data_IF_638469156215
#
_entry.id   IF_638469156215
#
_cell.length_a   1.000
_cell.length_b   1.000
_cell.length_c   1.000
_cell.angle_alpha   90.00
_cell.angle_beta   90.00
_cell.angle_gamma   90.00
#
_symmetry.space_group_name_H-M   'P 1'
#
loop_
_entity.id
_entity.type
_entity.pdbx_description
1 polymer ?
#
# COMPACT_ATOMS: atom_id res chain seq x y z
N UNK A 1 -11.94 -32.45 -83.23
CA UNK A 1 -11.08 -31.61 -84.13
C UNK A 1 -11.08 -29.94 -83.67
N UNK A 2 -9.81 -29.97 -84.16
CA UNK A 2 -9.47 -28.28 -83.08
C UNK A 2 -9.57 -26.83 -84.04
N UNK A 3 -9.27 -25.60 -83.74
CA UNK A 3 -9.96 -24.38 -83.92
C UNK A 3 -11.06 -23.36 -82.91
N UNK A 4 -10.44 -22.37 -82.79
CA UNK A 4 -9.51 -21.74 -82.56
C UNK A 4 -9.37 -20.36 -81.88
N UNK A 5 -8.55 -19.88 -81.28
CA UNK A 5 -8.30 -18.92 -80.50
C UNK A 5 -8.41 -17.55 -81.23
N UNK A 6 -9.24 -16.62 -79.94
CA UNK A 6 -9.50 -15.61 -80.18
C UNK A 6 -8.85 -14.66 -79.10
N UNK A 7 -7.52 -14.08 -79.36
CA UNK A 7 -7.12 -13.26 -78.28
C UNK A 7 -8.17 -11.54 -78.34
N UNK A 8 -8.40 -11.33 -76.84
CA UNK A 8 -8.69 -9.87 -76.76
C UNK A 8 -8.10 -9.51 -75.35
N UNK A 9 -7.14 -8.38 -75.43
CA UNK A 9 -6.45 -7.58 -74.43
C UNK A 9 -7.60 -6.95 -73.68
N UNK A 10 -7.89 -7.14 -72.18
CA UNK A 10 -7.94 -6.04 -71.56
C UNK A 10 -7.31 -5.95 -70.17
N UNK A 11 -6.81 -4.70 -70.35
CA UNK A 11 -5.94 -4.00 -68.95
C UNK A 11 -6.70 -4.16 -67.67
N UNK A 12 -6.46 -4.78 -66.97
CA UNK A 12 -6.50 -4.59 -65.14
C UNK A 12 -5.62 -4.49 -64.11
N UNK A 13 -5.27 -3.09 -64.13
CA UNK A 13 -4.62 -2.48 -63.26
C UNK A 13 -3.90 -3.09 -61.82
N UNK A 14 -3.17 -3.48 -61.31
CA UNK A 14 -2.26 -3.87 -60.25
C UNK A 14 -2.97 -2.62 -59.31
N UNK A 15 -3.53 -3.04 -58.31
CA UNK A 15 -3.52 -1.67 -57.14
C UNK A 15 -2.98 -2.48 -56.11
N UNK A 16 -1.40 -2.33 -55.26
CA UNK A 16 -1.02 -2.64 -54.52
C UNK A 16 -1.68 -2.10 -52.98
N UNK A 17 -2.36 -2.70 -52.28
CA UNK A 17 -2.81 -2.58 -51.25
C UNK A 17 -1.81 -3.13 -50.27
N UNK A 18 -0.69 -2.44 -49.77
CA UNK A 18 0.01 -3.04 -49.04
C UNK A 18 -0.90 -2.78 -47.58
N UNK A 19 -1.64 -3.81 -47.18
CA UNK A 19 -1.79 -3.87 -45.95
C UNK A 19 -1.08 -3.54 -44.47
N UNK A 20 -0.96 -2.24 -43.93
CA UNK A 20 -0.39 -2.07 -42.61
C UNK A 20 -0.65 -3.17 -41.59
N UNK A 21 -0.48 -4.11 -41.78
CA UNK A 21 -0.46 -4.88 -40.54
C UNK A 21 -0.08 -4.25 -38.85
N UNK A 22 -0.77 -3.47 -38.39
CA UNK A 22 -0.20 -3.04 -36.97
C UNK A 22 -0.18 -4.63 -36.72
N UNK A 23 1.25 -4.65 -35.78
CA UNK A 23 1.84 -5.78 -35.33
C UNK A 23 0.71 -6.25 -34.03
N UNK A 24 0.53 -6.86 -34.13
CA UNK A 24 -0.56 -7.78 -33.24
C UNK A 24 0.21 -7.63 -32.07
N UNK A 25 -0.65 -6.58 -31.14
CA UNK A 25 -0.62 -6.88 -29.66
C UNK A 25 -0.61 -8.57 -29.16
N UNK A 26 0.83 -8.91 -28.75
CA UNK A 26 0.57 -10.01 -28.26
C UNK A 26 -0.41 -9.89 -26.84
N UNK A 27 -1.37 -11.05 -26.60
CA UNK A 27 -2.25 -10.78 -25.36
C UNK A 27 -1.11 -10.91 -24.14
N UNK A 28 -0.08 -11.21 -24.05
CA UNK A 28 1.03 -11.49 -22.65
C UNK A 28 0.64 -9.77 -22.07
N UNK A 29 0.92 -8.68 -23.06
CA UNK A 29 0.79 -7.15 -22.58
C UNK A 29 -0.52 -6.87 -21.97
N UNK A 30 -1.71 -7.14 -22.18
CA UNK A 30 -3.00 -7.51 -21.71
C UNK A 30 -3.62 -7.87 -20.15
N UNK A 31 -2.72 -7.94 -19.76
CA UNK A 31 -2.33 -8.81 -18.05
C UNK A 31 -1.57 -8.50 -17.27
N UNK A 32 -1.09 -7.49 -17.56
CA UNK A 32 0.00 -6.90 -16.88
C UNK A 32 -0.34 -5.37 -17.17
N UNK A 33 -0.22 -4.73 -15.82
CA UNK A 33 -0.55 -3.40 -15.58
C UNK A 33 0.36 -2.64 -14.59
N UNK A 34 1.12 -1.51 -14.72
CA UNK A 34 2.19 -0.73 -14.18
C UNK A 34 1.17 0.32 -13.43
N UNK A 35 1.95 0.42 -12.15
CA UNK A 35 1.56 2.00 -11.22
C UNK A 35 2.46 2.67 -10.30
N UNK A 36 1.98 3.71 -10.10
CA UNK A 36 3.32 4.39 -9.13
C UNK A 36 3.66 4.20 -7.32
N UNK A 37 1.86 3.88 -7.26
CA UNK A 37 1.61 3.49 -6.18
C UNK A 37 0.72 2.42 -6.01
N UNK A 38 0.39 2.14 -4.45
CA UNK A 38 -0.89 1.09 -3.98
C UNK A 38 -1.63 1.32 -3.61
N UNK A 39 -2.72 1.19 -3.17
CA UNK A 39 -3.72 2.03 -2.68
C UNK A 39 -3.56 1.89 -1.01
N UNK A 40 -4.04 3.07 -0.61
CA UNK A 40 -3.86 2.85 1.02
C UNK A 40 -4.36 1.82 1.64
N UNK A 41 -4.28 1.03 2.55
CA UNK A 41 -5.42 0.05 3.63
C UNK A 41 -4.54 -0.02 4.82
N UNK A 42 -5.90 -0.56 5.52
CA UNK A 42 -5.81 -0.47 7.50
C UNK A 42 -6.09 -1.83 7.55
N UNK A 43 -6.47 -2.65 6.86
CA UNK A 43 -6.35 -3.93 6.42
C UNK A 43 -6.24 -4.96 5.65
N UNK A 44 -5.86 -6.47 6.23
CA UNK A 44 -5.09 -7.73 5.24
C UNK A 44 -6.56 -7.85 4.62
N UNK A 45 -8.02 -7.07 4.43
CA UNK A 45 -9.33 -8.00 3.74
C UNK A 45 -8.68 -7.17 2.35
N UNK A 46 -8.09 -5.87 2.33
CA UNK A 46 -7.90 -5.26 0.91
C UNK A 46 -7.09 -6.11 0.05
N UNK A 47 -7.74 -6.68 -0.94
CA UNK A 47 -6.72 -6.99 -2.23
C UNK A 47 -6.13 -5.77 -2.58
N UNK A 48 -4.67 -6.06 -3.35
CA UNK A 48 -3.94 -4.55 -3.68
C UNK A 48 -4.57 -3.71 -4.72
N UNK A 49 -4.97 -2.86 -4.31
CA UNK A 49 -5.11 -1.88 -5.90
C UNK A 49 -4.28 -0.97 -6.19
N UNK A 50 -3.34 -1.00 -7.46
CA UNK A 50 -2.69 0.13 -7.85
C UNK A 50 -3.45 1.13 -8.58
N UNK A 51 -2.31 2.44 -8.05
CA UNK A 51 -2.40 3.75 -8.10
C UNK A 51 -1.82 4.83 -9.29
N UNK A 52 -1.98 5.82 -9.63
CA UNK A 52 -1.58 6.42 -10.67
C UNK A 52 -0.63 5.05 -11.91
N UNK A 53 -1.71 4.84 -12.86
CA UNK A 53 -1.10 4.09 -14.06
C UNK A 53 -0.34 4.41 -14.81
N UNK A 54 0.83 3.60 -15.11
CA UNK A 54 2.26 3.57 -16.14
C UNK A 54 1.57 3.14 -17.02
N UNK A 55 2.07 3.80 -18.28
CA UNK A 55 2.60 2.91 -19.75
C UNK A 55 3.70 2.04 -19.19
N UNK A 56 4.23 0.61 -20.17
CA UNK A 56 5.31 -0.31 -19.99
C UNK A 56 6.25 0.57 -20.44
N UNK A 57 6.55 1.53 -20.71
CA UNK A 57 8.06 2.46 -21.41
C UNK A 57 8.26 3.05 -20.36
N UNK A 58 7.28 3.95 -19.85
CA UNK A 58 7.74 4.85 -18.16
C UNK A 58 8.22 4.10 -17.22
N UNK A 59 7.06 2.35 -17.23
CA UNK A 59 7.74 1.44 -16.03
C UNK A 59 9.14 0.81 -15.87
N UNK A 60 10.06 0.93 -17.33
CA UNK A 60 11.33 0.57 -17.59
C UNK A 60 11.81 1.95 -16.28
N UNK A 61 11.91 2.92 -16.42
CA UNK A 61 12.61 4.03 -15.78
C UNK A 61 11.93 4.49 -14.75
N UNK A 62 11.12 4.16 -14.42
CA UNK A 62 9.96 4.73 -12.73
C UNK A 62 9.91 3.08 -12.07
N UNK A 63 10.19 3.56 -10.34
CA UNK A 63 10.07 3.01 -9.43
C UNK A 63 8.38 2.66 -9.44
N UNK A 64 8.06 1.23 -9.65
CA UNK A 64 6.53 1.02 -10.06
C UNK A 64 6.45 -0.56 -9.34
N UNK A 65 4.60 -0.72 -9.42
CA UNK A 65 4.36 -1.67 -8.63
C UNK A 65 3.51 -2.40 -9.93
N UNK A 66 3.87 -3.56 -10.41
CA UNK A 66 3.53 -4.30 -11.65
C UNK A 66 2.73 -5.16 -11.55
N UNK A 67 1.44 -5.26 -11.40
CA UNK A 67 0.06 -5.96 -11.09
C UNK A 67 0.52 -7.04 -12.54
N UNK A 68 0.24 -8.02 -12.04
CA UNK A 68 0.09 -9.60 -13.31
C UNK A 68 -1.76 -9.86 -12.78
N UNK A 69 -2.25 -10.22 -13.70
CA UNK A 69 -3.83 -10.96 -13.66
C UNK A 69 -3.86 -12.38 -14.47
N UNK A 70 -4.68 -13.53 -14.08
CA UNK A 70 -4.77 -14.43 -14.62
C UNK A 70 -6.30 -14.46 -15.95
N UNK A 71 -6.61 -15.15 -16.42
CA UNK A 71 -7.54 -14.88 -17.61
C UNK A 71 -9.16 -15.05 -17.28
N UNK A 72 -9.07 -15.26 -16.01
CA UNK A 72 -10.14 -14.52 -15.08
C UNK A 72 -10.27 -13.04 -14.43
N UNK A 73 -9.15 -12.72 -14.59
CA UNK A 73 -9.07 -11.35 -14.12
C UNK A 73 -8.87 -11.12 -12.87
N UNK A 74 -8.45 -12.48 -12.57
CA UNK A 74 -8.26 -12.10 -10.64
C UNK A 74 -6.50 -12.02 -10.74
N UNK A 75 -5.94 -11.19 -9.48
CA UNK A 75 -4.47 -11.21 -9.40
C UNK A 75 -3.46 -12.00 -8.95
N UNK A 76 -2.53 -11.92 -9.58
CA UNK A 76 -1.83 -13.22 -9.29
C UNK A 76 -0.42 -13.19 -8.66
N UNK A 77 -0.10 -11.90 -9.23
CA UNK A 77 1.28 -11.52 -8.76
C UNK A 77 1.35 -9.76 -8.98
N UNK A 78 2.02 -8.91 -7.51
CA UNK A 78 2.21 -7.60 -7.86
C UNK A 78 3.98 -7.46 -7.07
N UNK A 79 4.54 -6.87 -8.21
CA UNK A 79 6.09 -6.69 -8.02
C UNK A 79 6.10 -5.27 -7.62
N UNK A 80 7.19 -4.81 -6.96
CA UNK A 80 7.55 -3.50 -6.82
C UNK A 80 9.07 -3.53 -7.47
N UNK A 81 9.40 -3.07 -8.39
CA UNK A 81 10.41 -2.95 -9.44
C UNK A 81 10.77 -1.73 -10.13
N UNK A 82 11.82 -1.88 -10.67
CA UNK A 82 12.08 -0.80 -11.63
C UNK A 82 12.77 -1.44 -12.62
N UNK A 83 12.22 -1.42 -14.03
CA UNK A 83 12.42 -2.49 -15.27
C UNK A 83 12.86 -4.09 -15.19
N UNK A 84 11.97 -4.33 -13.96
CA UNK A 84 11.93 -5.78 -13.81
C UNK A 84 13.32 -6.04 -12.98
N UNK A 85 13.80 -5.42 -12.08
CA UNK A 85 14.23 -5.61 -10.88
C UNK A 85 13.78 -5.24 -9.58
N UNK A 86 13.55 -6.08 -8.97
CA UNK A 86 12.71 -6.42 -7.74
C UNK A 86 13.40 -4.93 -6.72
N UNK A 87 12.41 -4.44 -5.98
CA UNK A 87 13.38 -3.75 -5.02
C UNK A 87 12.78 -3.88 -3.81
N UNK A 88 13.30 -3.73 -2.57
CA UNK A 88 13.23 -3.81 -1.29
C UNK A 88 12.48 -3.15 -0.26
N UNK A 89 11.91 -1.87 -0.58
CA UNK A 89 11.56 -0.75 0.24
C UNK A 89 10.07 -0.50 -0.65
N UNK A 90 9.27 -1.58 -1.32
CA UNK A 90 7.97 -1.85 -1.11
C UNK A 90 7.00 -1.40 -0.15
N UNK A 91 5.89 -1.19 -0.25
CA UNK A 91 4.92 -0.48 0.69
C UNK A 91 4.01 -1.82 1.27
N UNK A 92 4.05 -2.65 0.19
CA UNK A 92 3.37 -4.06 0.41
C UNK A 92 4.09 -5.05 1.83
N UNK A 93 5.17 -4.42 2.28
CA UNK A 93 6.06 -5.49 3.27
C UNK A 93 6.99 -6.27 2.59
N UNK A 94 7.12 -6.52 1.12
CA UNK A 94 7.92 -7.59 0.62
C UNK A 94 8.24 -7.08 -1.04
N UNK A 95 9.47 -7.23 -1.78
CA UNK A 95 9.52 -6.57 -3.33
C UNK A 95 8.33 -7.37 -4.12
N UNK A 96 7.95 -8.68 -3.70
CA UNK A 96 6.85 -9.63 -4.58
C UNK A 96 5.93 -10.16 -3.80
N UNK A 97 4.66 -10.34 -4.06
CA UNK A 97 3.40 -10.82 -3.38
C UNK A 97 3.05 -11.72 -4.39
N UNK A 98 2.42 -13.09 -4.55
CA UNK A 98 1.99 -13.97 -5.27
C UNK A 98 0.85 -14.34 -4.94
N UNK A 99 -0.64 -14.16 -6.08
CA UNK A 99 -1.34 -15.49 -5.69
C UNK A 99 -1.60 -16.39 -5.65
N UNK A 100 -2.36 -17.44 -5.68
CA UNK A 100 -3.37 -18.86 -6.09
C UNK A 100 -4.16 -19.15 -5.79
N UNK A 101 -5.29 -19.64 -6.27
CA UNK A 101 -6.91 -19.59 -6.14
C UNK A 101 -6.70 -21.12 -6.54
N UNK A 102 -7.62 -21.71 -5.33
CA UNK A 102 -8.18 -22.89 -5.07
C UNK A 102 -9.73 -23.78 -4.52
N UNK A 103 -10.04 -23.12 -5.09
CA UNK A 103 -11.85 -23.62 -4.80
C UNK A 103 -12.33 -22.04 -4.05
N UNK A 104 -12.01 -22.04 -3.13
CA UNK A 104 -12.85 -21.30 -2.13
C UNK A 104 -11.62 -20.49 -1.42
N UNK A 105 -10.57 -20.79 -1.69
CA UNK A 105 -9.31 -20.28 -1.35
C UNK A 105 -8.42 -19.20 -2.19
N UNK A 106 -7.74 -18.18 -1.98
CA UNK A 106 -6.96 -17.60 -2.19
C UNK A 106 -5.25 -17.68 -1.56
N UNK A 107 -4.81 -18.28 -1.94
CA UNK A 107 -3.03 -17.58 -1.16
C UNK A 107 -2.17 -17.22 -1.46
N UNK A 108 -1.41 -16.28 -0.82
CA UNK A 108 -0.42 -15.49 -0.76
C UNK A 108 0.62 -15.52 -0.08
N UNK A 109 1.72 -15.50 -1.20
CA UNK A 109 2.78 -15.55 -1.07
C UNK A 109 3.90 -14.56 -1.27
N UNK A 110 5.15 -14.51 -0.07
CA UNK A 110 6.09 -13.09 -0.12
C UNK A 110 7.27 -13.65 -0.98
N UNK A 111 7.97 -12.88 -1.44
CA UNK A 111 9.49 -12.83 -1.88
C UNK A 111 10.65 -11.56 -1.35
N UNK A 112 11.65 -11.54 -1.23
CA UNK A 112 12.34 -10.53 -1.22
C UNK A 112 12.76 -10.39 -2.63
N UNK A 113 13.72 -8.78 -2.49
CA UNK A 113 14.62 -8.58 -4.12
C UNK A 113 15.07 -9.72 -4.51
N UNK A 114 15.77 -10.54 -3.91
CA UNK A 114 16.05 -11.72 -4.89
C UNK A 114 15.21 -12.88 -5.79
N UNK A 115 13.74 -12.30 -5.59
CA UNK A 115 13.10 -13.70 -5.66
C UNK A 115 13.03 -14.77 -4.77
N UNK A 116 13.44 -14.86 -3.36
CA UNK A 116 13.34 -15.72 -2.25
C UNK A 116 12.20 -15.93 -1.94
N UNK A 117 11.73 -16.67 -1.01
CA UNK A 117 10.35 -16.84 0.12
C UNK A 117 11.01 -16.14 1.39
N UNK A 118 10.09 -14.91 1.29
CA UNK A 118 10.37 -14.18 2.75
C UNK A 118 9.00 -14.33 3.52
N UNK A 119 9.17 -13.85 4.81
CA UNK A 119 8.48 -13.79 5.91
C UNK A 119 7.54 -12.40 5.97
N UNK A 120 6.21 -12.07 6.04
CA UNK A 120 6.23 -10.96 6.55
C UNK A 120 4.77 -10.92 7.42
N UNK A 121 5.10 -10.10 8.40
CA UNK A 121 4.72 -9.80 9.61
C UNK A 121 4.52 -11.15 10.39
N UNK A 122 5.77 -11.91 10.57
CA UNK A 122 6.14 -13.37 11.44
C UNK A 122 5.40 -14.09 10.44
N UNK A 123 4.87 -14.17 9.26
CA UNK A 123 4.21 -15.66 8.76
C UNK A 123 4.57 -15.69 7.17
N UNK A 124 4.97 -17.00 6.30
CA UNK A 124 5.00 -17.11 5.15
C UNK A 124 4.00 -17.06 4.33
N UNK A 125 2.91 -17.77 4.91
CA UNK A 125 1.84 -17.74 3.76
C UNK A 125 0.95 -17.11 4.62
N UNK A 126 -0.30 -16.54 3.65
CA UNK A 126 -1.41 -15.59 4.14
C UNK A 126 -2.78 -16.54 3.26
N UNK A 127 -3.36 -17.82 4.04
CA UNK A 127 -4.34 -18.33 3.64
C UNK A 127 -5.84 -17.60 3.41
N UNK A 128 -6.40 -16.99 2.69
CA UNK A 128 -7.65 -16.20 2.30
C UNK A 128 -8.80 -17.36 2.18
N UNK A 129 -9.66 -17.23 2.88
CA UNK A 129 -11.18 -17.86 2.27
C UNK A 129 -11.90 -16.78 1.90
N UNK A 130 -12.71 -17.33 0.54
CA UNK A 130 -13.54 -16.64 -0.27
C UNK A 130 -14.78 -16.90 -0.07
N UNK A 131 -15.78 -16.05 -0.28
CA UNK A 131 -17.26 -16.40 -0.50
C UNK A 131 -18.06 -16.14 -2.00
N UNK A 132 -18.80 -16.94 -2.18
CA UNK A 132 -19.28 -17.26 -3.46
C UNK A 132 -19.04 -15.87 -4.34
N UNK A 133 -19.38 -14.20 -3.82
CA UNK A 133 -18.86 -13.35 -4.70
C UNK A 133 -17.71 -12.95 -4.67
N UNK A 134 -16.73 -13.65 -3.94
CA UNK A 134 -15.08 -13.93 -4.54
C UNK A 134 -14.90 -12.43 -3.16
N UNK A 135 -15.42 -12.25 -2.36
CA UNK A 135 -15.20 -11.12 -0.92
C UNK A 135 -14.56 -12.44 0.00
N UNK A 136 -13.46 -11.63 0.47
CA UNK A 136 -12.74 -12.17 1.55
C UNK A 136 -13.63 -12.18 3.11
N UNK A 137 -13.40 -13.35 2.98
CA UNK A 137 -14.58 -13.77 4.69
C UNK A 137 -13.86 -14.29 6.02
N UNK A 138 -12.84 -14.86 5.44
CA UNK A 138 -11.14 -15.02 6.58
C UNK A 138 -9.91 -14.86 6.33
N UNK A 139 -8.58 -14.78 7.10
CA UNK A 139 -7.41 -15.02 6.58
C UNK A 139 -7.16 -16.26 7.77
N UNK A 140 -6.33 -16.61 7.89
CA UNK A 140 -4.89 -17.63 8.36
C UNK A 140 -3.79 -17.88 7.97
N UNK A 141 -2.69 -17.17 9.26
CA UNK A 141 -1.02 -16.96 8.86
C UNK A 141 -1.04 -18.63 9.29
N UNK A 142 0.19 -18.75 7.96
CA UNK A 142 1.38 -20.17 8.23
C UNK A 142 2.29 -19.87 7.95
N UNK A 143 3.66 -21.02 8.68
CA UNK A 143 4.54 -20.81 8.02
C UNK A 143 5.25 -21.64 7.20
N UNK A 144 6.28 -21.57 6.54
CA UNK A 144 6.91 -22.28 5.12
C UNK A 144 6.03 -23.95 5.06
N UNK A 145 6.02 -24.54 6.32
CA UNK A 145 5.35 -25.92 6.33
C UNK A 145 4.19 -25.95 6.38
N UNK A 146 3.28 -24.85 6.31
CA UNK A 146 1.94 -24.91 6.26
C UNK A 146 1.33 -25.21 7.89
N UNK A 147 2.09 -24.99 8.51
CA UNK A 147 1.33 -24.85 9.97
C UNK A 147 1.09 -23.94 10.25
N UNK A 148 -0.06 -23.78 11.20
CA UNK A 148 -1.06 -22.08 11.88
C UNK A 148 0.67 -21.80 12.68
N UNK A 149 0.19 -20.31 12.53
CA UNK A 149 1.55 -19.77 13.18
C UNK A 149 0.62 -17.80 13.73
N UNK A 150 0.90 -18.02 14.85
CA UNK A 150 0.66 -16.32 15.12
C UNK A 150 1.47 -15.18 14.50
N UNK A 151 0.77 -14.21 14.23
CA UNK A 151 1.82 -12.95 13.33
C UNK A 151 2.38 -12.39 14.23
N UNK A 152 3.03 -11.25 14.22
CA UNK A 152 4.19 -10.12 15.71
C UNK A 152 3.18 -9.96 16.30
N UNK A 153 1.91 -9.42 15.73
CA UNK A 153 0.54 -8.80 16.74
C UNK A 153 -0.19 -10.34 17.55
N UNK A 154 0.30 -11.11 17.51
CA UNK A 154 -0.37 -13.02 18.42
C UNK A 154 -1.31 -12.93 17.63
N UNK A 155 -1.91 -12.67 16.56
CA UNK A 155 -3.21 -12.83 15.96
C UNK A 155 -2.79 -14.24 15.15
N UNK A 156 -3.58 -15.25 14.93
CA UNK A 156 -3.66 -16.59 14.02
C UNK A 156 -4.43 -16.23 13.05
N UNK A 157 -5.95 -15.43 13.64
CA UNK A 157 -7.10 -15.93 12.31
C UNK A 157 -7.46 -14.51 11.98
N UNK A 158 -8.49 -14.31 11.27
CA UNK A 158 -9.16 -13.03 11.00
C UNK A 158 -10.58 -13.60 10.77
N UNK A 159 -11.40 -12.62 11.07
CA UNK A 159 -13.00 -13.08 10.57
C UNK A 159 -13.57 -11.99 9.93
N UNK A 160 -14.13 -12.30 8.80
CA UNK A 160 -14.93 -10.57 7.96
C UNK A 160 -15.66 -11.16 7.48
N UNK A 161 -16.90 -9.78 7.92
CA UNK A 161 -18.68 -10.21 7.36
C UNK A 161 -18.87 -8.37 7.10
N UNK A 162 -19.61 -8.42 6.34
CA UNK A 162 -20.20 -7.38 5.95
C UNK A 162 -22.02 -6.97 6.77
N UNK A 163 -21.73 -6.13 6.92
CA UNK A 163 -22.86 -5.55 7.89
C UNK A 163 -24.01 -4.95 7.21
N UNK A 164 -24.94 -5.19 7.62
CA UNK A 164 -26.51 -4.83 7.39
C UNK A 164 -26.44 -3.06 6.60
N UNK A 165 -25.82 -2.59 7.61
CA UNK A 165 -25.32 -0.84 7.38
C UNK A 165 -24.10 -0.88 5.98
N UNK A 166 -23.76 -2.03 5.62
CA UNK A 166 -22.40 -1.70 4.61
C UNK A 166 -20.92 -1.72 5.09
N UNK A 167 -21.59 -1.51 6.25
CA UNK A 167 -19.77 -1.88 7.08
C UNK A 167 -19.08 -2.98 7.00
N UNK A 168 -17.66 -3.21 6.99
CA UNK A 168 -16.99 -4.11 6.96
C UNK A 168 -16.51 -4.19 8.50
N UNK A 169 -17.44 -5.35 8.84
CA UNK A 169 -16.40 -5.95 10.23
C UNK A 169 -15.62 -6.93 10.73
N UNK A 170 -14.38 -6.79 11.53
CA UNK A 170 -13.36 -7.55 11.09
C UNK A 170 -13.13 -7.86 12.86
N UNK A 171 -12.63 -9.24 12.89
CA UNK A 171 -12.67 -9.90 14.10
C UNK A 171 -11.03 -10.74 13.93
N UNK A 172 -10.43 -10.73 15.33
CA UNK A 172 -9.07 -11.33 15.64
C UNK A 172 -9.16 -12.36 16.30
N UNK A 173 -8.42 -13.47 16.38
CA UNK A 173 -7.95 -14.68 17.47
C UNK A 173 -6.81 -15.38 17.10
N UNK A 174 -5.92 -15.65 18.42
CA UNK A 174 -4.91 -15.91 18.54
C UNK A 174 -5.29 -17.79 17.98
N UNK A 175 -4.13 -18.74 18.09
CA UNK A 175 -4.02 -20.01 17.98
C UNK A 175 -4.71 -20.77 19.07
N UNK A 176 -5.29 -20.17 19.62
CA UNK A 176 -6.38 -20.77 20.99
C UNK A 176 -7.45 -20.99 20.74
N UNK A 177 -7.66 -19.75 19.92
CA UNK A 177 -9.54 -19.40 19.13
C UNK A 177 -9.74 -18.43 20.40
N UNK A 178 -8.92 -17.92 21.24
CA UNK A 178 -9.16 -16.84 21.87
C UNK A 178 -9.15 -15.16 21.13
N UNK A 179 -9.95 -14.63 21.45
CA UNK A 179 -10.55 -12.96 20.70
C UNK A 179 -9.24 -12.37 20.92
N UNK A 180 -8.34 -11.24 20.00
CA UNK A 180 -7.21 -10.61 20.33
C UNK A 180 -7.40 -9.57 19.83
N UNK A 181 -6.59 -8.39 20.50
CA UNK A 181 -6.56 -7.11 19.89
C UNK A 181 -6.13 -6.25 18.63
N UNK A 182 -6.15 -5.88 18.09
CA UNK A 182 -5.52 -5.20 17.02
C UNK A 182 -3.76 -5.08 17.10
N UNK A 183 -3.20 -4.80 18.38
CA UNK A 183 -2.00 -4.47 18.90
C UNK A 183 -2.22 -4.14 20.45
N UNK A 184 -1.40 -4.50 21.25
CA UNK A 184 -1.12 -4.09 22.71
C UNK A 184 -0.73 -2.58 23.05
N UNK A 185 -0.42 -1.94 21.95
CA UNK A 185 -0.42 -0.56 22.54
C UNK A 185 -2.06 0.35 21.96
N UNK A 186 -2.73 -0.36 20.95
CA UNK A 186 -3.98 0.04 20.45
C UNK A 186 -5.06 -0.99 20.47
N UNK A 187 -5.30 -1.09 22.01
CA UNK A 187 -5.77 -2.57 21.85
C UNK A 187 -7.47 -2.53 21.57
N UNK A 188 -7.53 -2.34 19.65
CA UNK A 188 -9.34 -2.42 19.71
C UNK A 188 -9.57 -3.87 19.10
N UNK A 189 -10.81 -4.46 19.96
CA UNK A 189 -11.04 -5.02 20.02
C UNK A 189 -12.02 -5.67 18.60
N UNK A 190 -13.16 -5.33 18.05
CA UNK A 190 -14.00 -5.24 17.47
C UNK A 190 -13.83 -3.91 16.07
N UNK A 191 -12.92 -4.68 14.76
CA UNK A 191 -12.94 -3.05 14.02
C UNK A 191 -14.22 -3.61 12.82
N UNK A 192 -15.01 -1.68 12.40
CA UNK A 192 -15.51 -1.76 11.42
C UNK A 192 -15.29 -1.14 10.58
N UNK A 193 -15.06 -0.99 9.66
CA UNK A 193 -14.66 -0.24 8.25
C UNK A 193 -15.60 0.18 7.15
N UNK A 194 -15.21 1.51 6.98
CA UNK A 194 -16.31 2.16 5.72
C UNK A 194 -15.41 2.30 4.55
N UNK A 195 -16.41 2.01 3.59
CA UNK A 195 -15.47 2.67 2.42
C UNK A 195 -16.20 3.21 1.34
N UNK A 196 -15.82 4.58 0.70
CA UNK A 196 -16.61 5.29 -0.07
C UNK A 196 -16.27 4.27 -1.27
N UNK A 197 -16.84 4.95 -2.79
CA UNK A 197 -17.79 4.24 -3.71
C UNK A 197 -16.73 3.44 -4.51
N UNK A 198 -15.15 4.14 -4.54
CA UNK A 198 -14.54 4.01 -5.50
C UNK A 198 -13.44 2.64 -4.51
N UNK A 199 -14.17 2.19 -3.17
CA UNK A 199 -13.54 1.53 -1.94
C UNK A 199 -12.54 2.14 -1.79
N UNK A 200 -12.21 3.12 -1.53
CA UNK A 200 -10.83 3.67 -0.50
C UNK A 200 -11.38 3.96 0.99
N UNK A 201 -10.94 3.55 1.61
CA UNK A 201 -11.51 3.39 3.32
C UNK A 201 -11.46 4.73 3.88
N UNK A 202 -12.97 4.65 4.60
CA UNK A 202 -12.64 6.13 5.01
C UNK A 202 -13.05 6.46 6.21
N UNK A 203 -13.69 5.46 7.10
CA UNK A 203 -13.21 5.11 8.54
C UNK A 203 -12.79 4.04 8.87
N UNK A 204 -11.97 3.67 10.14
CA UNK A 204 -11.98 2.73 10.65
C UNK A 204 -12.56 2.80 11.79
N UNK A 205 -13.33 2.15 13.03
CA UNK A 205 -13.36 2.25 14.37
C UNK A 205 -13.73 1.10 15.01
N UNK A 206 -13.43 1.37 16.73
CA UNK A 206 -13.01 0.37 17.22
C UNK A 206 -14.51 0.33 18.08
N UNK A 207 -15.17 -0.99 17.98
CA UNK A 207 -16.60 -1.08 18.50
C UNK A 207 -16.63 -2.34 20.08
N UNK A 208 -17.04 -2.08 20.97
CA UNK A 208 -17.30 -3.32 21.92
C UNK A 208 -18.57 -3.47 21.88
N UNK A 209 -19.10 -4.90 20.97
CA UNK A 209 -20.23 -5.44 20.86
C UNK A 209 -21.02 -4.16 19.74
N UNK A 210 -22.06 -4.38 19.79
CA UNK A 210 -22.85 -2.42 18.83
C UNK A 210 -22.57 -1.30 19.30
N UNK A 211 -21.97 -1.17 20.52
CA UNK A 211 -21.15 0.29 20.82
C UNK A 211 -19.23 0.72 21.00
N UNK A 212 -19.39 1.94 19.88
CA UNK A 212 -18.40 2.29 19.58
C UNK A 212 -17.59 2.76 21.27
N UNK A 213 -15.98 2.40 21.11
CA UNK A 213 -15.78 1.80 22.27
C UNK A 213 -14.16 3.16 22.47
N UNK A 214 -14.04 3.95 23.23
CA UNK A 214 -12.80 4.12 23.59
C UNK A 214 -11.85 3.15 23.65
N UNK A 215 -10.49 2.66 23.83
CA UNK A 215 -9.34 2.92 23.93
C UNK A 215 -8.97 2.96 25.53
N UNK A 216 -8.28 2.90 26.44
CA UNK A 216 -8.22 3.85 27.36
C UNK A 216 -6.88 3.06 27.70
N UNK A 217 -6.04 2.62 27.21
CA UNK A 217 -5.46 2.09 27.64
C UNK A 217 -3.72 3.19 27.50
N UNK A 218 -2.86 2.97 28.62
CA UNK A 218 -1.91 4.46 28.72
C UNK A 218 -1.02 4.64 27.36
N UNK A 219 -1.28 3.90 26.53
CA UNK A 219 -0.93 4.56 25.03
C UNK A 219 -1.95 5.28 23.70
N UNK A 220 -3.12 5.22 24.24
CA UNK A 220 -4.66 5.91 24.04
C UNK A 220 -4.87 7.08 24.07
N UNK A 221 -3.95 7.99 25.11
CA UNK A 221 -4.35 8.94 25.41
C UNK A 221 -5.00 9.52 26.93
N UNK A 222 -5.21 10.13 27.16
CA UNK A 222 -6.02 10.26 28.24
C UNK A 222 -7.69 10.30 28.10
N UNK A 223 -7.78 11.10 27.16
CA UNK A 223 -9.30 11.09 26.20
C UNK A 223 -9.51 9.74 25.45
N UNK A 224 -9.18 8.99 25.69
CA UNK A 224 -9.29 7.71 24.79
C UNK A 224 -9.34 7.70 23.32
N UNK A 225 -8.86 6.74 22.47
CA UNK A 225 -9.37 6.68 21.18
C UNK A 225 -9.97 5.42 20.59
N UNK A 226 -10.74 5.88 19.71
CA UNK A 226 -11.85 5.03 18.86
C UNK A 226 -12.31 4.74 17.46
N UNK A 227 -11.84 5.90 17.30
CA UNK A 227 -12.01 5.67 15.43
C UNK A 227 -10.97 6.64 14.90
N UNK A 228 -10.55 6.40 13.40
CA UNK A 228 -10.05 6.85 12.52
C UNK A 228 -10.69 7.65 11.57
N UNK A 229 -10.21 8.36 10.70
CA UNK A 229 -10.75 9.08 9.53
C UNK A 229 -9.93 9.52 8.32
N UNK A 230 -10.11 9.35 7.30
CA UNK A 230 -9.23 9.02 6.07
C UNK A 230 -9.83 9.86 5.07
N UNK A 231 -9.43 10.94 4.46
CA UNK A 231 -9.80 11.81 3.72
C UNK A 231 -8.42 11.16 2.32
N UNK A 232 -9.37 10.64 1.15
CA UNK A 232 -8.43 10.30 0.01
C UNK A 232 -8.85 11.16 -1.06
N UNK A 233 -7.82 10.96 -1.91
CA UNK A 233 -8.13 12.35 -3.11
C UNK A 233 -8.97 10.96 -3.86
N UNK A 234 -9.22 11.87 -5.36
CA UNK A 234 -10.28 11.51 -6.14
C UNK A 234 -9.72 10.20 -6.81
N UNK A 235 -8.01 9.94 -6.82
CA UNK A 235 -6.77 9.29 -7.66
C UNK A 235 -6.38 8.46 -6.60
N UNK A 236 -7.44 8.57 -4.96
CA UNK A 236 -6.86 7.71 -4.04
C UNK A 236 -6.08 7.56 -3.59
N UNK A 237 -5.32 9.13 -3.14
CA UNK A 237 -4.14 9.70 -2.45
C UNK A 237 -4.39 9.62 -0.83
N UNK A 238 -4.05 9.65 0.13
CA UNK A 238 -4.32 9.90 1.03
C UNK A 238 -3.93 11.22 1.40
N UNK A 239 -4.66 12.05 1.54
CA UNK A 239 -4.87 14.06 1.81
C UNK A 239 -4.74 14.03 3.63
N UNK A 240 -5.76 13.31 4.12
CA UNK A 240 -5.93 13.29 5.55
C UNK A 240 -5.55 11.95 6.18
N UNK A 241 -5.84 11.74 7.51
CA UNK A 241 -5.66 10.83 8.69
C UNK A 241 -5.72 11.81 9.85
N UNK A 242 -7.31 11.61 10.38
CA UNK A 242 -7.66 12.12 12.29
C UNK A 242 -7.96 10.79 12.98
N UNK A 243 -7.71 10.68 14.01
CA UNK A 243 -7.62 10.11 15.05
C UNK A 243 -8.61 10.88 16.11
N UNK A 244 -9.70 9.87 16.49
CA UNK A 244 -10.67 10.55 17.19
C UNK A 244 -11.46 9.82 18.59
N UNK A 245 -11.68 10.29 19.49
CA UNK A 245 -12.40 9.59 20.28
C UNK A 245 -13.63 9.24 20.27
N UNK A 246 -14.62 8.53 21.33
CA UNK A 246 -16.54 8.35 20.79
C UNK A 246 -17.21 9.39 20.72
N UNK A 247 -16.83 11.06 21.15
CA UNK A 247 -17.49 11.82 21.31
C UNK A 247 -17.22 13.02 19.48
N UNK A 248 -16.36 12.58 18.75
CA UNK A 248 -15.29 12.97 17.92
C UNK A 248 -14.35 14.06 18.24
N UNK A 249 -13.53 14.07 19.17
CA UNK A 249 -12.54 14.93 19.77
C UNK A 249 -12.00 14.21 19.28
N UNK A 250 -10.54 15.27 18.76
CA UNK A 250 -9.30 14.88 18.27
C UNK A 250 -8.66 14.20 19.38
N UNK A 251 -7.91 13.08 19.33
CA UNK A 251 -6.91 11.96 20.21
C UNK A 251 -6.13 11.76 19.61
N UNK A 252 -4.81 11.65 20.45
CA UNK A 252 -3.64 11.48 20.25
C UNK A 252 -3.50 9.75 20.19
N UNK A 253 -2.88 8.96 19.26
CA UNK A 253 -2.00 7.94 19.10
C UNK A 253 -0.74 8.37 19.57
N UNK A 254 0.33 7.11 20.32
CA UNK A 254 1.31 6.86 20.63
C UNK A 254 2.29 7.68 19.76
N UNK A 255 3.19 8.21 20.20
CA UNK A 255 3.84 9.61 19.74
C UNK A 255 3.13 10.89 19.73
N UNK A 256 1.99 11.02 20.17
CA UNK A 256 1.46 12.46 20.65
C UNK A 256 0.82 13.30 19.60
N UNK A 257 0.47 12.35 18.19
CA UNK A 257 0.11 13.03 17.02
C UNK A 257 -1.51 12.69 16.84
N UNK A 258 -2.40 13.66 16.51
CA UNK A 258 -3.89 13.15 16.66
C UNK A 258 -4.52 13.26 15.02
N UNK A 259 -3.45 14.29 13.81
CA UNK A 259 -3.82 14.16 12.79
C UNK A 259 -3.08 14.69 11.97
N UNK A 260 -2.97 13.72 10.70
CA UNK A 260 -1.67 14.34 9.53
C UNK A 260 -2.49 14.56 8.21
N UNK A 261 -2.24 15.86 7.54
CA UNK A 261 -2.31 15.87 6.19
C UNK A 261 -1.17 16.10 5.82
N UNK A 262 -1.51 15.45 4.43
CA UNK A 262 -0.19 15.78 3.33
C UNK A 262 -0.53 16.11 2.58
N UNK A 263 0.49 16.91 2.08
CA UNK A 263 0.36 17.24 0.32
C UNK A 263 0.84 16.48 -0.61
N UNK A 264 0.09 16.28 -1.69
CA UNK A 264 0.87 15.34 -2.56
C UNK A 264 1.11 15.80 -4.36
N UNK A 265 1.68 15.54 -4.81
CA UNK A 265 1.82 16.41 -6.17
C UNK A 265 1.38 15.39 -7.23
N UNK A 266 1.52 15.54 -8.49
CA UNK A 266 0.73 15.29 -9.70
C UNK A 266 0.91 13.46 -10.01
N UNK A 267 2.08 13.14 -9.13
CA UNK A 267 2.45 11.96 -9.64
C UNK A 267 1.92 10.62 -7.96
N UNK A 268 1.11 11.35 -7.75
CA UNK A 268 0.86 11.20 -6.09
C UNK A 268 1.89 10.56 -5.20
N UNK A 269 3.12 11.16 -4.84
CA UNK A 269 3.81 11.12 -4.09
C UNK A 269 3.62 12.47 -2.87
N UNK A 270 3.44 12.11 -1.68
CA UNK A 270 3.83 12.71 -0.44
C UNK A 270 5.01 13.89 -0.35
N UNK A 271 4.74 14.95 -0.94
CA UNK A 271 5.94 16.19 -1.05
C UNK A 271 6.15 17.01 0.47
N UNK A 272 4.56 17.00 1.40
CA UNK A 272 4.73 17.64 3.02
C UNK A 272 3.68 16.95 3.32
N UNK A 273 4.25 16.87 4.41
CA UNK A 273 3.38 16.00 5.66
C UNK A 273 3.61 17.18 6.73
N UNK A 274 2.38 17.01 7.18
CA UNK A 274 2.14 18.45 8.58
C UNK A 274 1.10 17.21 9.74
N UNK A 275 1.63 17.20 10.78
CA UNK A 275 1.26 16.30 12.00
C UNK A 275 0.48 17.63 13.33
N UNK A 276 -0.28 17.32 13.80
CA UNK A 276 -0.77 18.05 14.83
C UNK A 276 -1.50 16.98 15.93
N UNK A 277 -1.54 17.72 16.99
CA UNK A 277 -1.50 16.86 18.35
C UNK A 277 -3.66 16.93 18.31
N UNK A 278 -3.66 16.57 19.77
CA UNK A 278 -5.10 16.71 19.93
C UNK A 278 -5.73 17.48 20.23
N UNK A 279 -4.66 18.97 20.51
CA UNK A 279 -6.01 20.49 20.21
C UNK A 279 -5.79 20.69 19.26
N UNK A 280 -5.46 20.41 17.89
CA UNK A 280 -5.64 20.71 16.62
C UNK A 280 -4.38 21.71 16.37
N UNK A 281 -3.37 21.73 17.33
CA UNK A 281 -1.95 22.60 16.79
C UNK A 281 -1.12 21.50 16.21
N UNK A 282 0.17 22.12 16.13
CA UNK A 282 1.14 21.57 15.39
C UNK A 282 1.95 20.48 16.38
N UNK A 283 2.12 19.41 15.93
CA UNK A 283 2.76 18.34 16.94
C UNK A 283 4.05 19.36 17.38
N UNK A 284 4.46 19.17 18.66
CA UNK A 284 5.60 19.69 19.37
C UNK A 284 6.34 18.85 19.85
N UNK A 285 6.96 19.00 21.30
CA UNK A 285 7.58 18.85 22.14
C UNK A 285 8.87 17.27 21.87
N UNK A 286 8.97 16.03 21.40
CA UNK A 286 10.12 15.42 21.21
C UNK A 286 9.57 15.17 19.71
N UNK A 287 9.21 15.22 18.82
CA UNK A 287 8.70 15.61 17.24
C UNK A 287 9.23 16.96 16.42
N UNK A 288 9.05 17.38 15.49
CA UNK A 288 8.87 18.13 14.54
C UNK A 288 7.61 17.88 13.87
N UNK A 289 6.94 18.61 13.38
CA UNK A 289 5.64 18.63 12.73
C UNK A 289 5.47 18.66 11.27
N UNK A 290 6.85 19.11 10.70
CA UNK A 290 6.49 19.16 9.26
C UNK A 290 7.45 17.87 9.04
N UNK A 291 7.28 17.45 7.93
CA UNK A 291 8.34 16.05 6.78
C UNK A 291 8.00 17.30 5.45
N UNK A 292 9.07 17.58 4.87
CA UNK A 292 9.35 17.57 3.48
C UNK A 292 10.10 16.55 3.01
N UNK A 293 9.57 15.84 2.21
CA UNK A 293 10.10 14.88 0.76
C UNK A 293 10.16 15.37 -0.36
N UNK A 294 11.45 14.75 -1.02
CA UNK A 294 11.92 15.03 -2.25
C UNK A 294 12.63 13.93 -3.03
N UNK A 295 12.02 13.52 -4.49
CA UNK A 295 12.06 12.53 -5.34
C UNK A 295 13.02 12.81 -6.44
N UNK A 296 13.57 11.69 -7.45
CA UNK A 296 14.41 11.74 -8.21
C UNK A 296 13.29 11.61 -9.52
N UNK A 297 13.80 11.50 -10.78
CA UNK A 297 12.59 11.21 -12.06
C UNK A 297 12.61 9.58 -12.09
N UNK A 298 12.92 8.91 -10.97
CA UNK A 298 12.20 7.30 -10.93
C UNK A 298 11.50 7.39 -10.26
N UNK A 299 11.06 8.01 -9.27
CA UNK A 299 10.21 8.26 -8.24
C UNK A 299 11.17 8.01 -7.00
N UNK A 300 12.06 7.70 -6.75
CA UNK A 300 12.45 7.08 -5.54
C UNK A 300 13.30 8.40 -4.92
N UNK A 301 12.61 8.36 -3.81
CA UNK A 301 12.81 8.91 -2.34
C UNK A 301 14.44 9.82 -2.05
N UNK A 302 14.46 10.93 -2.36
CA UNK A 302 16.09 10.89 -2.42
C UNK A 302 16.56 11.90 -1.15
N UNK A 303 15.87 12.78 -0.09
CA UNK A 303 15.66 13.44 0.71
C UNK A 303 14.18 13.43 1.78
N UNK A 304 14.58 13.03 2.92
CA UNK A 304 13.33 13.95 4.11
C UNK A 304 13.73 15.22 4.88
N UNK A 305 13.10 15.93 5.20
CA UNK A 305 13.61 17.19 5.82
C UNK A 305 12.21 17.52 6.97
N UNK A 306 13.19 17.47 7.87
CA UNK A 306 12.35 17.54 9.16
C UNK A 306 12.40 19.24 9.36
N UNK A 307 11.13 19.99 9.43
CA UNK A 307 11.20 20.94 9.81
C UNK A 307 10.37 21.78 10.67
N UNK A 308 10.35 22.55 11.61
CA UNK A 308 9.51 23.38 12.83
C UNK A 308 8.01 24.33 12.39
N UNK A 309 7.23 24.46 12.48
CA UNK A 309 6.14 25.19 12.56
C UNK A 309 5.85 26.37 11.57
N UNK A 310 7.06 26.75 11.57
CA UNK A 310 7.45 27.96 10.25
C UNK A 310 8.23 27.81 9.14
N UNK A 311 8.51 26.45 9.10
CA UNK A 311 9.05 25.70 7.78
C UNK A 311 10.67 25.65 7.91
N UNK A 312 11.40 26.08 8.82
CA UNK A 312 12.50 25.95 9.05
C UNK A 312 13.17 24.34 9.12
N UNK A 313 14.35 24.48 8.60
CA UNK A 313 14.91 23.02 8.44
C UNK A 313 15.35 23.00 10.30
N UNK A 314 14.87 22.24 11.48
CA UNK A 314 15.39 21.90 12.36
C UNK A 314 15.42 20.40 12.66
N UNK A 315 16.67 20.17 14.33
CA UNK A 315 17.08 18.88 14.30
C UNK A 315 15.79 17.90 15.05
N UNK A 316 15.47 17.14 14.99
CA UNK A 316 14.43 16.77 15.65
C UNK A 316 15.09 16.47 16.67
N UNK A 317 14.18 16.70 17.95
CA UNK A 317 14.84 16.72 19.34
C UNK A 317 14.86 15.35 20.12
N UNK A 318 14.20 14.40 19.36
CA UNK A 318 14.24 12.76 19.67
C UNK A 318 15.70 12.30 19.68
N UNK A 319 15.92 12.70 17.89
CA UNK A 319 17.08 12.13 17.55
C UNK A 319 18.28 12.57 17.24
N UNK A 320 17.95 14.01 17.05
CA UNK A 320 19.05 15.24 16.53
C UNK A 320 18.98 15.03 14.96
N UNK A 321 18.45 14.53 14.47
CA UNK A 321 17.98 14.42 12.91
C UNK A 321 17.13 15.52 12.14
N UNK A 322 18.01 16.37 11.26
CA UNK A 322 16.69 17.27 10.36
C UNK A 322 17.02 16.74 9.17
N UNK A 323 17.96 16.13 8.80
CA UNK A 323 17.82 15.63 7.40
C UNK A 323 18.23 13.95 6.90
N UNK A 324 17.42 13.09 6.32
CA UNK A 324 18.04 11.97 5.85
C UNK A 324 17.87 12.06 4.39
N UNK A 325 19.23 11.78 4.17
CA UNK A 325 19.53 11.22 2.31
C UNK A 325 19.79 10.08 1.78
N UNK A 326 18.57 9.44 1.08
CA UNK A 326 18.83 8.19 0.23
C UNK A 326 19.52 8.10 -1.03
N UNK A 327 20.46 6.97 -1.40
CA UNK A 327 21.69 6.99 -2.79
C UNK A 327 20.50 5.23 -3.33
N UNK A 328 20.98 5.55 -4.47
CA UNK A 328 20.28 4.55 -5.04
C UNK A 328 21.52 3.92 -6.40
N UNK A 329 21.76 2.84 -6.53
CA UNK A 329 22.50 2.45 -8.06
C UNK A 329 22.07 2.71 -9.07
N UNK A 330 21.94 2.07 -10.07
CA UNK A 330 21.23 2.42 -11.51
C UNK A 330 20.71 1.29 -12.23
N UNK A 331 20.22 0.28 -11.34
CA UNK A 331 18.92 -0.47 -11.22
C UNK A 331 17.79 0.13 -10.19
N UNK A 332 18.10 0.84 -9.31
CA UNK A 332 17.44 1.25 -8.09
C UNK A 332 17.19 0.85 -6.96
N UNK A 333 17.98 -0.22 -6.67
CA UNK A 333 18.27 -0.43 -5.22
C UNK A 333 18.92 0.48 -4.31
N UNK A 334 18.80 0.62 -2.76
CA UNK A 334 19.08 1.61 -2.19
C UNK A 334 20.18 1.31 -1.54
N UNK A 335 21.73 2.02 -2.06
CA UNK A 335 22.47 1.77 -1.58
C UNK A 335 23.53 2.32 -0.20
N UNK A 336 22.34 3.75 -0.03
CA UNK A 336 23.13 4.12 1.70
C UNK A 336 21.67 4.80 2.37
N UNK A 337 21.81 5.47 3.05
CA UNK A 337 20.89 5.94 4.16
C UNK A 337 22.20 6.69 4.92
N UNK A 338 21.99 8.26 5.17
CA UNK A 338 23.23 9.24 6.00
C UNK A 338 21.95 9.94 6.16
N UNK A 339 21.83 10.32 7.75
CA UNK A 339 21.09 10.96 8.87
C UNK A 339 22.28 12.02 9.08
N UNK A 340 21.40 13.56 9.05
CA UNK A 340 22.31 14.57 9.38
C UNK A 340 21.23 15.76 10.51
N UNK A 341 22.08 16.24 10.39
CA UNK A 341 21.65 17.20 11.33
C UNK A 341 21.15 18.46 10.61
N UNK A 342 20.54 19.42 11.06
CA UNK A 342 20.39 20.74 10.27
C UNK A 342 21.38 21.86 9.44
N UNK A 343 22.40 21.59 10.12
CA UNK A 343 24.33 21.87 9.34
C UNK A 343 24.61 21.22 8.24
N UNK A 344 23.99 20.44 8.16
CA UNK A 344 24.37 19.38 6.98
C UNK A 344 25.80 18.01 7.62
N UNK A 345 26.14 17.99 9.26
CA UNK A 345 26.65 17.29 9.53
C UNK A 345 26.63 15.87 10.02
N UNK A 346 26.78 14.91 9.86
CA UNK A 346 26.20 13.13 10.20
C UNK A 346 26.51 13.15 10.95
N UNK A 347 25.33 12.55 11.65
CA UNK A 347 24.78 12.29 12.71
C UNK A 347 24.92 10.81 13.24
N UNK A 348 25.87 10.30 13.89
CA UNK A 348 26.23 9.01 14.38
C UNK A 348 24.92 8.30 14.93
N UNK A 349 24.59 7.05 14.59
CA UNK A 349 23.16 6.71 14.88
C UNK A 349 24.41 6.48 16.61
N UNK A 350 23.53 6.82 17.70
CA UNK A 350 23.98 5.85 19.10
C UNK A 350 23.64 4.24 18.76
N UNK A 351 24.37 3.57 18.72
CA UNK A 351 23.93 1.54 18.59
C UNK A 351 23.25 1.29 19.73
#
# INVERSE_FOLDING_TARGET
MKFNKLILFAFIALVFSACNQKPAKTEADSNVKYFRSIQFSETPWDTEKGLRSLTAEEAKTINNYKFTTNENGQLVSVEYNRNGVLLDYSSIGAAKVTYTYEGKKQIKHFFNEKNEPAKNGGASVYEYMLDESGMRTALRFLDENNAPVENRNKIHYFEWNKLPDGMLRELRYNLAGESVVMNEFCPFYELRFTYDENGYVTRMANYQADTLYNCTAENCGDIGVSYFLFENSKDGDLLQFSVHNTVGQLSNLYWGWAKRVNVVDANGYAIETTQFDQDNEFLGGKSLPIIKSEYDEHGALVKRISMDKDKNIANNPGDGVAITKYTYDAEGRRTETLKYDKDEVLVVAKG
#
